data_IF_187218217482
#
_entry.id   IF_187218217482
#
_cell.length_a   1.000
_cell.length_b   1.000
_cell.length_c   1.000
_cell.angle_alpha   90.00
_cell.angle_beta   90.00
_cell.angle_gamma   90.00
#
_symmetry.space_group_name_H-M   'P 1'
#
loop_
_entity.id
_entity.type
_entity.pdbx_description
1 polymer ?
#
# COMPACT_ATOMS: atom_id res chain seq x y z
N UNK A 1 41.51 2.61 72.33
CA UNK A 1 42.60 2.45 71.07
C UNK A 1 41.43 3.53 70.34
N UNK A 2 42.10 4.00 69.83
CA UNK A 2 42.48 4.48 68.04
C UNK A 2 41.10 4.78 67.52
N UNK A 3 40.72 6.27 67.27
CA UNK A 3 40.79 7.00 66.10
C UNK A 3 39.79 6.20 64.73
N UNK A 4 38.79 7.91 64.53
CA UNK A 4 38.85 8.60 63.34
C UNK A 4 37.62 8.84 63.18
N UNK A 5 37.53 10.60 63.41
CA UNK A 5 37.47 11.83 62.42
C UNK A 5 36.21 11.54 61.24
N UNK A 6 35.60 12.24 60.74
CA UNK A 6 35.48 13.05 59.60
C UNK A 6 34.46 14.12 59.98
N UNK A 7 34.72 14.95 59.88
CA UNK A 7 34.01 16.37 59.47
C UNK A 7 33.91 16.44 57.80
N UNK A 8 32.82 16.72 57.51
CA UNK A 8 32.27 17.18 56.38
C UNK A 8 30.96 18.23 55.85
N UNK A 9 31.38 19.96 56.27
CA UNK A 9 31.51 21.08 56.00
C UNK A 9 30.87 21.11 53.87
N UNK A 10 29.68 21.42 53.49
CA UNK A 10 29.68 22.23 52.18
C UNK A 10 28.00 22.04 51.41
N UNK A 11 28.31 23.65 51.67
CA UNK A 11 28.32 24.28 50.46
C UNK A 11 26.70 24.66 49.99
N UNK A 12 26.18 26.01 49.68
CA UNK A 12 25.01 25.64 48.77
C UNK A 12 25.17 26.21 47.65
N UNK A 13 24.57 26.39 46.37
CA UNK A 13 24.05 26.49 44.86
C UNK A 13 22.94 26.70 44.52
N UNK A 14 22.52 27.77 44.30
CA UNK A 14 21.30 28.34 44.22
C UNK A 14 21.57 28.45 41.95
N UNK A 15 20.71 27.78 40.97
CA UNK A 15 21.16 28.89 39.94
C UNK A 15 19.51 28.91 39.54
N UNK A 16 19.24 30.19 39.33
CA UNK A 16 18.32 30.41 38.53
C UNK A 16 18.37 30.41 36.91
N UNK A 17 17.56 29.65 36.27
CA UNK A 17 17.67 29.65 34.91
C UNK A 17 16.05 30.26 34.24
N UNK A 18 16.29 31.28 34.04
CA UNK A 18 14.73 32.19 32.76
C UNK A 18 15.21 31.42 31.59
N UNK A 19 14.19 30.63 30.93
CA UNK A 19 14.45 30.22 29.61
C UNK A 19 13.16 30.42 28.87
N UNK A 20 13.33 30.93 28.08
CA UNK A 20 11.94 31.54 26.99
C UNK A 20 11.79 30.07 26.10
N UNK A 21 10.26 29.94 26.55
CA UNK A 21 9.71 28.76 25.75
C UNK A 21 8.99 29.89 24.32
N UNK A 22 9.79 30.08 23.55
CA UNK A 22 8.98 30.65 22.31
C UNK A 22 7.72 29.38 21.68
N UNK A 23 6.40 29.90 22.02
CA UNK A 23 5.27 29.08 21.59
C UNK A 23 5.55 28.96 20.12
N UNK A 24 6.08 28.25 19.50
CA UNK A 24 6.12 27.60 17.94
C UNK A 24 4.54 27.15 17.42
N UNK A 25 3.76 28.45 16.86
CA UNK A 25 2.48 28.06 16.71
C UNK A 25 2.20 26.68 16.10
N UNK A 26 1.35 25.56 16.99
CA UNK A 26 0.83 24.82 16.06
C UNK A 26 0.10 25.10 14.68
N UNK A 27 0.55 25.20 13.84
CA UNK A 27 0.04 25.29 12.32
C UNK A 27 -0.83 23.71 12.67
N UNK A 28 -2.46 24.51 12.21
CA UNK A 28 -3.80 23.91 11.93
C UNK A 28 -3.05 23.44 10.76
N UNK A 29 -3.24 22.12 10.61
CA UNK A 29 -3.03 21.53 9.02
C UNK A 29 -4.62 21.85 8.55
N UNK A 30 -4.10 21.80 7.57
CA UNK A 30 -5.11 22.22 6.24
C UNK A 30 -5.74 20.41 6.35
N UNK A 31 -6.74 19.97 6.39
CA UNK A 31 -7.27 19.03 6.00
C UNK A 31 -7.48 18.36 4.85
N UNK A 32 -6.92 19.58 3.62
CA UNK A 32 -7.12 19.20 2.28
C UNK A 32 -5.95 19.63 2.05
N UNK A 33 -4.82 19.20 2.72
CA UNK A 33 -3.67 19.02 1.97
C UNK A 33 -3.33 17.09 2.28
N UNK A 34 -2.95 17.14 0.96
CA UNK A 34 -1.99 15.52 0.98
C UNK A 34 -0.42 15.37 1.31
N UNK A 35 -0.32 14.75 2.55
CA UNK A 35 0.97 14.74 2.73
C UNK A 35 1.66 13.96 2.06
N UNK A 36 2.45 14.55 0.70
CA UNK A 36 3.33 13.97 0.10
C UNK A 36 4.15 13.48 0.44
N UNK A 37 4.77 13.45 1.66
CA UNK A 37 6.73 13.45 1.68
C UNK A 37 6.48 11.36 1.86
N UNK A 38 5.16 10.94 2.65
CA UNK A 38 4.47 9.90 2.68
C UNK A 38 5.27 9.00 1.78
N UNK A 39 5.20 9.27 0.14
CA UNK A 39 5.39 8.81 -0.98
C UNK A 39 6.81 9.12 -1.71
N UNK A 40 7.76 9.49 -0.89
CA UNK A 40 8.71 10.44 -2.03
C UNK A 40 10.18 9.48 -1.76
N UNK A 41 9.70 7.94 -1.20
CA UNK A 41 10.51 6.90 -1.00
C UNK A 41 10.19 5.66 -2.05
N UNK A 42 8.82 5.96 -2.94
CA UNK A 42 8.00 4.73 -3.82
C UNK A 42 8.96 5.12 -5.38
N UNK A 43 9.36 3.77 -5.41
CA UNK A 43 10.28 3.37 -6.90
C UNK A 43 9.36 2.93 -7.69
N UNK A 44 8.38 1.66 -7.46
CA UNK A 44 7.72 1.08 -7.80
C UNK A 44 6.50 0.26 -7.70
N UNK A 45 5.58 -0.23 -8.24
CA UNK A 45 4.42 -0.69 -7.45
C UNK A 45 4.26 -2.25 -8.15
N UNK A 46 4.46 -2.68 -7.39
CA UNK A 46 3.43 -4.37 -7.52
C UNK A 46 2.23 -4.93 -6.73
N UNK A 47 1.68 -5.63 -8.13
CA UNK A 47 0.38 -6.13 -7.47
C UNK A 47 0.91 -7.69 -7.49
N UNK A 48 -0.63 -8.63 -6.81
CA UNK A 48 -0.85 -9.46 -6.63
C UNK A 48 -2.65 -10.07 -6.54
N UNK A 49 -2.47 -10.65 -7.27
CA UNK A 49 -4.16 -10.76 -7.72
C UNK A 49 -4.71 -12.34 -7.51
N UNK A 50 -5.69 -12.93 -6.59
CA UNK A 50 -5.94 -14.23 -6.29
C UNK A 50 -7.68 -14.55 -6.12
N UNK A 51 -8.07 -15.74 -6.98
CA UNK A 51 -9.26 -15.97 -6.55
C UNK A 51 -9.72 -16.23 -5.47
N UNK A 52 -10.31 -15.45 -4.75
CA UNK A 52 -11.06 -15.62 -3.56
C UNK A 52 -13.32 -15.98 -3.57
N UNK A 53 -13.18 -16.28 -2.52
CA UNK A 53 -14.55 -16.87 -1.90
C UNK A 53 -14.53 -15.94 -0.54
N UNK A 54 -15.35 -14.84 -1.05
CA UNK A 54 -15.85 -13.97 0.69
C UNK A 54 -17.01 -14.40 1.34
N UNK A 55 -17.74 -15.08 0.67
CA UNK A 55 -19.19 -15.39 1.47
C UNK A 55 -19.25 -16.89 2.19
N UNK A 56 -18.03 -17.55 1.97
CA UNK A 56 -18.01 -18.78 2.62
C UNK A 56 -18.56 -20.02 1.90
N UNK A 57 -19.42 -19.85 0.71
CA UNK A 57 -20.15 -20.51 -0.28
C UNK A 57 -19.10 -21.33 -1.01
N UNK A 58 -19.63 -22.23 -1.66
CA UNK A 58 -18.84 -23.37 -2.10
C UNK A 58 -17.87 -22.52 -4.22
N UNK A 59 -18.75 -21.73 -4.18
CA UNK A 59 -18.16 -21.03 -5.29
C UNK A 59 -17.36 -20.10 -5.00
N UNK A 60 -16.23 -19.68 -6.05
CA UNK A 60 -15.44 -18.41 -6.31
C UNK A 60 -16.19 -17.19 -6.62
N UNK A 61 -16.52 -16.49 -5.57
CA UNK A 61 -16.95 -14.80 -5.65
C UNK A 61 -16.46 -13.85 -6.60
N UNK A 62 -14.86 -14.34 -6.54
CA UNK A 62 -13.91 -13.14 -7.90
C UNK A 62 -12.77 -13.08 -7.84
N UNK A 63 -12.11 -12.07 -7.98
CA UNK A 63 -10.47 -11.90 -7.63
C UNK A 63 -10.30 -10.57 -6.73
N UNK A 64 -9.72 -11.01 -5.68
CA UNK A 64 -9.46 -9.86 -4.32
C UNK A 64 -8.10 -9.44 -5.55
N UNK A 65 -7.39 -7.99 -5.66
CA UNK A 65 -6.53 -7.17 -6.60
C UNK A 65 -5.53 -6.31 -5.33
N UNK A 66 -4.32 -7.03 -4.73
CA UNK A 66 -3.61 -6.88 -3.89
C UNK A 66 -2.43 -5.47 -4.25
N UNK A 67 -2.86 -4.02 -4.97
CA UNK A 67 -1.73 -3.39 -5.25
C UNK A 67 -0.73 -2.91 -3.97
N UNK A 68 0.31 -2.59 -4.19
CA UNK A 68 1.15 -2.31 -2.87
C UNK A 68 2.74 -1.53 -3.88
N UNK A 69 3.09 -0.27 -3.43
CA UNK A 69 3.85 0.62 -3.49
C UNK A 69 5.50 0.16 -2.86
N UNK A 70 6.58 0.28 -3.72
CA UNK A 70 7.36 -0.55 -3.06
C UNK A 70 9.03 0.60 -3.03
N UNK A 71 9.93 0.26 -2.44
CA UNK A 71 10.90 1.54 -2.09
C UNK A 71 12.17 0.41 -2.95
N UNK A 72 13.29 1.23 -2.97
CA UNK A 72 14.35 0.56 -3.82
C UNK A 72 14.63 -0.14 -3.03
N UNK A 73 14.18 -1.01 -1.63
CA UNK A 73 14.83 -2.32 -1.07
C UNK A 73 13.73 -3.07 -0.76
N UNK A 74 12.46 -3.29 -2.26
CA UNK A 74 11.32 -3.81 -2.30
C UNK A 74 10.33 -3.92 -0.71
N UNK A 75 10.84 -2.82 0.08
CA UNK A 75 9.87 -3.03 1.01
C UNK A 75 8.36 -2.31 0.37
N UNK A 76 7.37 -2.27 1.45
CA UNK A 76 5.98 -2.03 1.40
C UNK A 76 6.28 -0.39 1.83
N UNK A 77 5.99 0.94 0.99
CA UNK A 77 5.87 2.31 1.79
C UNK A 77 4.54 1.96 2.54
N UNK A 78 5.01 2.80 3.56
CA UNK A 78 3.81 2.88 4.57
C UNK A 78 3.43 4.27 4.60
N UNK A 79 1.99 4.20 4.18
CA UNK A 79 1.54 5.66 3.92
C UNK A 79 0.28 5.38 4.45
N UNK A 80 -0.89 6.49 4.83
CA UNK A 80 -2.36 6.38 5.49
C UNK A 80 -2.76 7.69 5.15
N UNK A 81 -4.23 7.82 5.42
CA UNK A 81 -5.17 8.98 5.49
C UNK A 81 -5.34 9.71 3.97
N UNK A 82 -5.08 8.84 2.83
CA UNK A 82 -5.06 9.69 1.43
C UNK A 82 -5.24 8.53 0.68
N UNK A 83 -6.26 8.78 0.12
CA UNK A 83 -6.98 8.28 -1.19
C UNK A 83 -6.64 7.91 -2.06
N UNK A 84 -6.16 6.91 -2.41
CA UNK A 84 -5.80 6.39 -4.02
C UNK A 84 -6.40 6.06 -4.71
N UNK A 85 -6.77 6.10 -6.04
CA UNK A 85 -7.63 5.53 -7.20
C UNK A 85 -6.49 4.51 -7.99
N UNK A 86 -7.04 3.34 -7.98
CA UNK A 86 -6.14 2.18 -8.56
C UNK A 86 -7.36 1.69 -9.84
N UNK A 87 -6.69 1.81 -11.41
CA UNK A 87 -7.47 1.36 -12.25
C UNK A 87 -7.18 -0.10 -12.63
N UNK A 88 -7.47 -0.84 -12.65
CA UNK A 88 -7.61 -2.30 -13.04
C UNK A 88 -8.37 -2.65 -14.47
N UNK A 89 -7.22 -3.47 -14.68
CA UNK A 89 -7.56 -4.45 -16.02
C UNK A 89 -7.25 -5.37 -16.25
N UNK A 90 -7.82 -6.70 -16.66
CA UNK A 90 -7.66 -8.05 -16.50
C UNK A 90 -7.77 -8.18 -18.02
N UNK A 91 -6.53 -8.77 -18.50
CA UNK A 91 -6.65 -9.50 -19.66
C UNK A 91 -7.00 -11.11 -20.29
N UNK A 92 -7.08 -11.32 -20.91
CA UNK A 92 -6.98 -12.78 -21.37
C UNK A 92 -5.93 -13.12 -21.82
N UNK A 93 -5.24 -13.80 -22.47
CA UNK A 93 -4.47 -14.17 -22.87
C UNK A 93 -4.15 -15.03 -24.33
N UNK A 94 -3.36 -15.11 -25.02
CA UNK A 94 -2.76 -16.33 -26.23
C UNK A 94 -1.66 -15.94 -26.33
N UNK A 95 -0.95 -16.99 -26.91
CA UNK A 95 0.21 -17.48 -27.36
C UNK A 95 0.63 -16.62 -28.89
N UNK A 96 1.87 -15.70 -28.76
CA UNK A 96 2.18 -15.07 -30.11
C UNK A 96 3.28 -15.94 -30.78
N UNK A 97 3.61 -15.38 -32.07
CA UNK A 97 4.45 -16.20 -33.06
C UNK A 97 5.79 -16.84 -31.99
N UNK A 98 6.13 -16.46 -31.16
CA UNK A 98 7.82 -17.06 -30.58
C UNK A 98 6.87 -18.00 -29.10
N UNK A 99 5.75 -18.40 -29.19
CA UNK A 99 5.13 -18.89 -27.87
C UNK A 99 5.36 -18.26 -26.30
N UNK A 100 4.97 -17.25 -26.78
CA UNK A 100 4.65 -16.64 -25.05
C UNK A 100 3.60 -15.75 -24.79
N UNK A 101 3.20 -16.17 -23.92
CA UNK A 101 2.10 -15.68 -22.94
C UNK A 101 1.89 -14.14 -23.33
N UNK A 102 1.12 -13.69 -24.15
CA UNK A 102 1.04 -11.91 -23.95
C UNK A 102 -0.57 -12.03 -23.57
N UNK A 103 -0.73 -10.21 -23.85
CA UNK A 103 -2.47 -9.72 -23.76
C UNK A 103 -2.94 -10.21 -24.43
N UNK A 104 -4.25 -10.24 -24.94
CA UNK A 104 -4.92 -10.38 -25.83
C UNK A 104 -6.41 -9.48 -25.77
N UNK A 105 -7.60 -9.73 -25.11
CA UNK A 105 -9.05 -9.42 -25.00
C UNK A 105 -9.04 -8.50 -23.48
N UNK A 106 -9.35 -7.47 -23.50
CA UNK A 106 -9.99 -7.12 -22.04
C UNK A 106 -10.81 -7.71 -21.25
N UNK A 107 -10.85 -8.26 -20.34
CA UNK A 107 -12.28 -9.39 -19.30
C UNK A 107 -13.02 -8.42 -18.72
N UNK A 108 -11.77 -7.78 -17.55
CA UNK A 108 -12.39 -6.75 -16.96
C UNK A 108 -11.78 -5.14 -17.24
N UNK A 109 -12.47 -4.10 -16.40
CA UNK A 109 -11.56 -2.41 -16.57
C UNK A 109 -12.52 -2.11 -15.84
N UNK A 110 -11.93 -1.71 -14.46
CA UNK A 110 -12.59 -0.91 -13.43
C UNK A 110 -11.94 0.04 -12.47
N UNK A 111 -11.91 0.77 -11.73
CA UNK A 111 -11.58 1.24 -10.65
C UNK A 111 -11.77 1.03 -9.26
N UNK A 112 -11.04 1.41 -8.16
CA UNK A 112 -11.37 0.96 -6.90
C UNK A 112 -10.29 2.05 -6.34
N UNK A 113 -10.50 2.09 -4.72
CA UNK A 113 -9.69 3.12 -3.83
C UNK A 113 -9.16 2.25 -2.77
N UNK A 114 -7.47 2.61 -2.21
CA UNK A 114 -6.83 2.19 -0.94
C UNK A 114 -7.09 3.67 -0.25
N UNK A 115 -6.93 3.64 0.83
CA UNK A 115 -6.60 4.69 2.04
C UNK A 115 -5.19 4.71 2.39
N UNK A 116 -4.76 3.19 2.47
CA UNK A 116 -3.74 2.96 3.59
C UNK A 116 -3.18 2.03 2.63
N UNK A 117 -1.51 1.58 3.24
CA UNK A 117 -0.63 0.56 2.68
C UNK A 117 -1.46 -0.45 3.19
N UNK A 118 -2.18 -0.91 4.18
CA UNK A 118 -2.86 -1.79 4.93
C UNK A 118 -3.73 -2.08 3.88
N UNK A 119 -4.92 -1.29 2.91
CA UNK A 119 -5.64 -2.08 1.82
C UNK A 119 -5.05 -2.54 0.89
N UNK A 120 -3.88 -2.41 0.58
CA UNK A 120 -3.28 -3.11 -0.43
C UNK A 120 -2.91 -4.44 -0.23
N UNK A 121 -3.07 -4.97 1.06
CA UNK A 121 -2.05 -6.12 1.78
C UNK A 121 -2.80 -7.12 2.23
N UNK A 122 -2.94 -8.71 1.46
CA UNK A 122 -3.17 -9.41 1.98
C UNK A 122 -3.16 -9.87 3.50
N UNK A 123 -2.11 -9.73 4.20
CA UNK A 123 -2.02 -9.93 5.59
C UNK A 123 -3.31 -9.01 6.61
N UNK A 124 -3.46 -7.97 5.80
CA UNK A 124 -4.47 -7.15 6.58
C UNK A 124 -6.27 -7.29 6.00
N UNK A 125 -6.21 -8.39 5.51
CA UNK A 125 -7.79 -8.84 4.60
C UNK A 125 -7.94 -7.74 3.63
N UNK A 126 -7.35 -6.67 3.26
CA UNK A 126 -7.76 -5.55 2.35
C UNK A 126 -7.81 -6.51 0.58
N UNK A 127 -7.73 -5.21 -0.23
CA UNK A 127 -7.65 -5.36 -1.56
C UNK A 127 -8.92 -4.69 -2.40
N UNK A 128 -9.05 -4.69 -3.62
CA UNK A 128 -9.43 -4.19 -4.49
C UNK A 128 -10.59 -5.31 -4.67
N UNK A 129 -11.93 -5.59 -4.86
CA UNK A 129 -13.27 -6.94 -5.31
C UNK A 129 -13.37 -6.86 -6.62
N UNK A 130 -12.88 -7.63 -7.59
CA UNK A 130 -13.32 -7.96 -8.83
C UNK A 130 -14.62 -9.14 -8.59
N UNK A 131 -16.05 -8.79 -8.92
CA UNK A 131 -16.63 -10.17 -8.95
C UNK A 131 -16.43 -10.82 -10.22
N UNK A 132 -16.87 -11.74 -10.14
CA UNK A 132 -16.79 -12.73 -11.42
C UNK A 132 -17.88 -12.41 -12.32
N UNK A 133 -19.25 -12.20 -11.87
CA UNK A 133 -19.85 -11.27 -12.88
C UNK A 133 -19.53 -9.87 -13.73
N UNK A 134 -18.67 -9.46 -13.32
CA UNK A 134 -18.52 -8.45 -14.36
C UNK A 134 -16.90 -8.94 -14.76
N UNK A 135 -16.60 -10.00 -15.05
CA UNK A 135 -15.43 -10.70 -15.87
C UNK A 135 -16.01 -11.25 -17.18
N UNK A 136 -15.68 -10.43 -18.30
CA UNK A 136 -16.06 -11.06 -19.59
C UNK A 136 -14.81 -11.72 -20.10
N UNK A 137 -15.69 -12.56 -21.31
CA UNK A 137 -14.11 -13.09 -22.25
C UNK A 137 -13.02 -13.82 -22.02
N UNK A 138 -13.53 -15.24 -20.59
CA UNK A 138 -12.77 -15.77 -20.28
C UNK A 138 -12.37 -16.71 -20.60
N UNK A 139 -12.34 -17.30 -22.20
CA UNK A 139 -12.00 -18.14 -23.28
C UNK A 139 -10.85 -19.13 -22.46
N UNK A 140 -10.14 -17.97 -21.89
CA UNK A 140 -8.93 -19.11 -21.23
C UNK A 140 -9.37 -18.82 -19.35
N UNK A 141 -8.67 -19.81 -18.62
CA UNK A 141 -8.89 -19.75 -17.26
C UNK A 141 -8.00 -18.54 -16.92
N UNK A 142 -6.83 -19.09 -17.65
CA UNK A 142 -5.83 -17.69 -17.03
C UNK A 142 -5.63 -16.11 -17.71
N UNK A 143 -5.27 -15.32 -17.13
CA UNK A 143 -5.26 -13.89 -17.21
C UNK A 143 -3.98 -12.88 -17.22
N UNK A 144 -3.89 -11.79 -17.23
CA UNK A 144 -2.64 -10.88 -16.81
C UNK A 144 -3.71 -9.54 -15.93
N UNK A 145 -3.26 -9.34 -14.98
CA UNK A 145 -4.06 -8.61 -14.40
C UNK A 145 -2.32 -7.07 -14.55
N UNK A 146 -3.14 -6.32 -14.77
CA UNK A 146 -2.32 -5.07 -14.54
C UNK A 146 -3.08 -3.81 -13.65
N UNK A 147 -2.28 -3.30 -13.27
CA UNK A 147 -3.05 -2.26 -11.97
C UNK A 147 -1.79 -1.10 -12.17
N UNK A 148 -3.05 0.28 -12.27
CA UNK A 148 -2.12 1.55 -12.32
C UNK A 148 -2.52 2.16 -11.23
N UNK A 149 -1.55 2.56 -9.92
CA UNK A 149 -1.68 3.32 -8.74
C UNK A 149 -1.47 4.84 -8.88
N UNK A 150 -2.20 5.49 -8.78
CA UNK A 150 -2.48 6.94 -9.01
C UNK A 150 -1.87 7.83 -7.51
N UNK A 151 -0.73 8.12 -7.78
CA UNK A 151 -0.26 9.29 -6.47
C UNK A 151 -0.19 10.23 -6.82
N UNK A 152 0.18 11.17 -5.57
CA UNK A 152 0.58 12.88 -5.99
C UNK A 152 1.47 13.29 -6.34
N UNK A 153 2.42 12.05 -6.78
CA UNK A 153 3.84 12.28 -6.74
C UNK A 153 4.16 11.60 -8.57
N UNK A 154 3.04 10.84 -9.10
CA UNK A 154 2.72 10.31 -10.69
C UNK A 154 1.82 8.89 -10.15
N UNK A 155 1.93 8.19 -11.08
CA UNK A 155 1.39 6.97 -11.76
C UNK A 155 2.34 5.71 -11.74
N UNK A 156 1.84 4.55 -10.98
CA UNK A 156 3.07 3.09 -10.78
C UNK A 156 1.88 2.69 -11.49
N UNK A 157 2.81 1.67 -12.35
CA UNK A 157 1.81 0.37 -12.87
C UNK A 157 2.48 -0.55 -12.48
N UNK A 158 1.98 -1.84 -12.31
CA UNK A 158 1.72 -3.18 -12.05
C UNK A 158 1.75 -4.38 -12.64
N UNK A 159 1.73 -5.55 -12.80
CA UNK A 159 1.39 -6.31 -14.05
C UNK A 159 1.85 -7.38 -12.97
N UNK A 160 0.67 -8.57 -13.03
CA UNK A 160 1.06 -9.77 -12.75
C UNK A 160 0.27 -10.90 -13.85
N UNK A 161 1.10 -11.70 -14.20
CA UNK A 161 0.68 -12.93 -15.45
C UNK A 161 -0.27 -14.17 -14.32
N UNK A 162 -0.72 -15.14 -15.08
CA UNK A 162 -1.62 -15.97 -14.72
C UNK A 162 -2.57 -15.88 -13.35
N UNK A 163 -3.42 -14.72 -13.85
CA UNK A 163 -4.37 -14.22 -13.20
C UNK A 163 -5.66 -15.30 -13.43
N UNK A 164 -6.38 -15.87 -12.55
CA UNK A 164 -7.67 -16.92 -12.61
C UNK A 164 -8.17 -16.18 -13.48
N UNK A 165 -9.11 -15.92 -14.23
CA UNK A 165 -10.26 -15.60 -14.67
C UNK A 165 -12.11 -16.39 -14.57
N UNK A 166 -11.86 -17.52 -14.37
CA UNK A 166 -12.51 -18.24 -14.15
C UNK A 166 -12.76 -18.80 -12.58
N UNK A 167 -14.31 -18.92 -12.31
CA UNK A 167 -14.73 -19.52 -11.10
C UNK A 167 -13.85 -20.84 -10.99
#
# INVERSE_FOLDING_TARGET
MRKILLTALILTFVIPICGCIEGESQGTANPDEIDVEQFDTVTHATVMALAKNWDADAEHDGIIVYPDLKDAENKSVRWSDTELTVDIKLYTTRLNENLQIVKDKIAYSGTGTIDSWKDGNILYSGGIRVPFDDITNYDMALGICLVTIHTPIGDFEAEQGLTPLAP
#
